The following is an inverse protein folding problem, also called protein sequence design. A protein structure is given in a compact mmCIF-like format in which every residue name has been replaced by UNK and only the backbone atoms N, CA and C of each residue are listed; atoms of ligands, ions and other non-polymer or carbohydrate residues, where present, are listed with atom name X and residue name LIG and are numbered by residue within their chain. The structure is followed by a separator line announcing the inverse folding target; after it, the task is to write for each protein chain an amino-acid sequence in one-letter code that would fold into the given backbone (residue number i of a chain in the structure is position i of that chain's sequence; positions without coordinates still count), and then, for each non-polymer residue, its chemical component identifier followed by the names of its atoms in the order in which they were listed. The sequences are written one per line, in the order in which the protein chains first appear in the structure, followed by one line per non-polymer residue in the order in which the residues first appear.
data_IF_612294463863
#
_entry.id   IF_612294463863
#
_cell.length_a   1.000
_cell.length_b   1.000
_cell.length_c   1.000
_cell.angle_alpha   90.00
_cell.angle_beta   90.00
_cell.angle_gamma   90.00
#
_symmetry.space_group_name_H-M   'P 1'
#
loop_
_entity.id
_entity.type
_entity.pdbx_description
1 polymer ?
#
# COMPACT_ATOMS: atom_id res chain seq x y z
N UNK A 1 -34.41 -0.27 12.83
CA UNK A 1 -33.27 0.99 13.85
C UNK A 1 -31.68 0.61 13.44
N UNK A 2 -30.89 1.08 12.69
CA UNK A 2 -29.76 0.40 12.69
C UNK A 2 -28.93 1.05 13.91
N UNK A 3 -27.69 0.80 14.42
CA UNK A 3 -27.67 1.34 15.97
C UNK A 3 -26.55 2.48 15.67
N UNK A 4 -26.84 3.78 15.89
CA UNK A 4 -25.65 4.52 16.10
C UNK A 4 -24.26 4.67 15.84
N UNK A 5 -23.38 4.87 14.74
CA UNK A 5 -21.87 4.24 14.43
C UNK A 5 -21.07 4.69 15.92
N UNK A 6 -20.85 3.08 16.40
CA UNK A 6 -20.30 2.74 17.59
C UNK A 6 -18.68 2.76 17.92
N UNK A 7 -17.87 3.02 16.15
CA UNK A 7 -16.88 3.01 15.90
C UNK A 7 -16.03 3.76 17.08
N UNK A 8 -14.95 3.96 17.75
CA UNK A 8 -14.43 4.91 18.34
C UNK A 8 -13.33 5.79 16.84
N UNK A 9 -13.20 6.93 17.61
CA UNK A 9 -12.11 7.86 17.12
C UNK A 9 -10.58 7.47 16.98
N UNK A 10 -10.20 6.47 17.71
CA UNK A 10 -9.00 5.99 18.01
C UNK A 10 -9.36 4.23 18.19
N UNK A 11 -8.78 3.77 17.31
CA UNK A 11 -8.59 1.98 17.11
C UNK A 11 -6.90 1.93 17.16
N UNK A 12 -7.14 1.03 17.94
CA UNK A 12 -5.72 0.27 18.56
C UNK A 12 -5.57 -1.20 17.77
N UNK A 13 -4.70 -1.39 17.38
CA UNK A 13 -4.59 -2.41 16.37
C UNK A 13 -3.32 -3.23 17.49
N UNK A 14 -3.79 -4.88 17.71
CA UNK A 14 -2.47 -5.49 18.47
C UNK A 14 -2.65 -7.04 17.54
N UNK A 15 -1.03 -7.47 17.85
CA UNK A 15 -0.82 -8.75 17.33
C UNK A 15 -1.77 -9.91 18.30
N UNK A 16 -2.30 -11.05 17.57
CA UNK A 16 -2.68 -12.07 18.04
C UNK A 16 -1.79 -13.18 18.20
N UNK A 17 -2.23 -14.32 19.19
CA UNK A 17 -1.32 -15.41 18.82
C UNK A 17 -1.51 -16.47 17.50
N UNK A 18 -2.81 -15.74 16.85
CA UNK A 18 -3.19 -16.95 15.61
C UNK A 18 -3.00 -16.17 14.56
N UNK A 19 -2.10 -14.85 14.78
CA UNK A 19 -1.76 -14.38 13.30
C UNK A 19 -2.85 -13.30 12.96
N UNK A 20 -4.02 -13.24 13.48
CA UNK A 20 -5.19 -12.46 13.34
C UNK A 20 -4.57 -11.01 14.37
N UNK A 21 -5.14 -9.77 13.86
CA UNK A 21 -4.78 -8.75 14.59
C UNK A 21 -6.04 -8.29 15.13
N UNK A 22 -6.08 -7.87 16.42
CA UNK A 22 -7.01 -7.60 17.48
C UNK A 22 -7.31 -6.12 17.27
N UNK A 23 -8.41 -5.92 16.68
CA UNK A 23 -8.87 -4.75 16.92
C UNK A 23 -9.49 -4.05 18.23
N UNK A 24 -9.17 -3.34 18.65
CA UNK A 24 -9.51 -2.70 20.26
C UNK A 24 -9.60 -1.24 20.37
N UNK A 25 -10.33 -0.52 21.41
CA UNK A 25 -10.62 0.78 21.74
C UNK A 25 -9.43 1.13 22.66
N UNK A 26 -9.52 2.79 23.13
CA UNK A 26 -8.36 3.12 23.60
C UNK A 26 -8.53 2.36 25.23
N UNK A 27 -9.22 1.59 25.83
CA UNK A 27 -9.09 0.78 26.79
C UNK A 27 -8.78 -0.45 27.17
N UNK A 28 -8.79 -0.82 25.97
CA UNK A 28 -8.09 -2.20 25.72
C UNK A 28 -9.57 -3.84 25.40
N UNK A 29 -11.11 -2.67 25.07
CA UNK A 29 -11.90 -3.51 24.84
C UNK A 29 -11.90 -4.09 23.44
N UNK A 30 -12.28 -5.36 23.16
CA UNK A 30 -12.17 -5.59 21.85
C UNK A 30 -13.77 -5.43 21.23
N UNK A 31 -13.34 -4.74 19.94
CA UNK A 31 -14.36 -3.87 18.94
C UNK A 31 -14.61 -5.46 18.02
N UNK A 32 -15.50 -6.06 18.79
CA UNK A 32 -15.98 -6.88 18.21
C UNK A 32 -17.15 -6.72 16.98
N UNK A 33 -17.84 -5.57 17.22
CA UNK A 33 -18.67 -4.83 16.19
C UNK A 33 -18.15 -5.13 14.87
N UNK A 34 -16.89 -4.59 14.47
CA UNK A 34 -15.64 -4.65 13.63
C UNK A 34 -15.92 -6.53 12.70
N UNK A 35 -16.26 -6.77 12.94
CA UNK A 35 -16.50 -8.39 12.67
C UNK A 35 -18.07 -8.51 11.66
N UNK A 36 -17.87 -7.42 11.31
CA UNK A 36 -19.62 -7.06 10.31
C UNK A 36 -19.94 -8.91 9.61
N UNK A 37 -21.28 -9.63 9.86
CA UNK A 37 -21.46 -10.53 8.43
C UNK A 37 -21.42 -9.80 7.72
N UNK A 38 -20.77 -9.26 6.72
CA UNK A 38 -20.23 -8.76 5.64
C UNK A 38 -18.91 -9.11 5.00
N UNK A 39 -18.82 -9.50 3.78
CA UNK A 39 -17.70 -10.07 3.06
C UNK A 39 -16.04 -9.16 3.16
N UNK A 40 -16.89 -7.69 3.32
CA UNK A 40 -15.37 -6.82 3.80
C UNK A 40 -15.98 -5.78 4.42
N UNK A 41 -15.40 -5.17 5.38
CA UNK A 41 -15.67 -4.20 6.32
C UNK A 41 -14.64 -3.04 6.13
N UNK A 42 -15.42 -1.90 5.67
CA UNK A 42 -14.52 -1.04 5.60
C UNK A 42 -14.84 0.34 6.25
N UNK A 43 -13.97 1.04 7.12
CA UNK A 43 -13.83 2.04 8.63
C UNK A 43 -13.16 2.53 7.80
N UNK A 44 -13.68 4.59 8.40
CA UNK A 44 -12.96 5.76 8.56
C UNK A 44 -12.86 6.34 10.26
N UNK A 45 -11.48 5.83 10.67
CA UNK A 45 -11.47 6.16 11.47
C UNK A 45 -10.38 7.76 11.42
N UNK A 46 -10.33 8.68 12.50
CA UNK A 46 -9.28 9.96 12.67
C UNK A 46 -8.22 9.69 12.75
N UNK A 47 -7.74 8.25 13.72
CA UNK A 47 -6.36 8.08 14.44
C UNK A 47 -6.43 6.32 14.52
N UNK A 48 -5.55 5.73 13.72
CA UNK A 48 -5.38 4.74 13.75
C UNK A 48 -3.59 4.30 14.53
N UNK A 49 -3.81 3.35 15.41
CA UNK A 49 -2.55 2.94 16.43
C UNK A 49 -2.24 1.72 16.28
N UNK A 50 -1.12 1.31 15.86
CA UNK A 50 -1.01 0.26 15.35
C UNK A 50 0.31 -0.24 16.26
N UNK A 51 0.42 -1.54 16.63
CA UNK A 51 1.41 -2.19 17.63
C UNK A 51 2.81 -2.09 16.40
N UNK A 52 4.03 -2.09 16.56
CA UNK A 52 5.29 -1.88 15.57
C UNK A 52 5.23 -3.18 14.90
N UNK A 53 5.41 -4.36 15.65
CA UNK A 53 5.43 -5.40 15.48
C UNK A 53 4.28 -6.00 14.12
N UNK A 54 3.24 -6.01 14.23
CA UNK A 54 2.12 -5.95 13.23
C UNK A 54 2.80 -5.18 11.59
N UNK A 55 3.16 -3.99 11.75
CA UNK A 55 3.55 -3.55 10.31
C UNK A 55 5.09 -4.03 9.89
N UNK A 56 5.71 -4.63 11.19
CA UNK A 56 7.02 -4.97 10.74
C UNK A 56 7.70 -5.73 11.89
N UNK A 57 8.33 -6.81 12.11
CA UNK A 57 9.23 -6.76 13.18
C UNK A 57 10.38 -6.02 13.18
N UNK A 58 11.02 -5.76 14.25
CA UNK A 58 12.36 -5.26 14.93
C UNK A 58 13.41 -6.42 14.23
N UNK A 59 14.21 -6.33 13.64
CA UNK A 59 15.11 -7.00 13.50
C UNK A 59 16.20 -6.29 13.48
N UNK A 60 17.22 -6.78 13.60
CA UNK A 60 18.67 -6.52 14.06
C UNK A 60 19.12 -7.00 12.77
N UNK A 61 20.17 -6.36 12.38
CA UNK A 61 21.36 -6.54 11.06
C UNK A 61 22.75 -7.22 11.40
N UNK A 62 22.85 -8.01 11.02
CA UNK A 62 24.48 -9.13 10.83
C UNK A 62 24.74 -8.26 9.00
N UNK A 63 26.32 -8.64 9.18
CA UNK A 63 26.70 -8.16 8.03
C UNK A 63 27.76 -9.16 8.14
N UNK A 64 27.86 -10.19 7.23
CA UNK A 64 29.27 -10.87 6.82
C UNK A 64 29.40 -11.09 5.10
N UNK A 65 31.08 -10.86 5.20
CA UNK A 65 31.54 -10.66 3.54
C UNK A 65 31.21 -12.51 3.03
N UNK A 66 31.69 -13.12 3.82
CA UNK A 66 31.47 -14.66 2.74
C UNK A 66 30.39 -15.51 3.72
N UNK A 67 29.54 -16.53 2.84
CA UNK A 67 29.45 -17.52 3.40
C UNK A 67 30.35 -18.68 4.46
N UNK A 68 31.27 -18.60 4.51
CA UNK A 68 31.92 -19.62 5.61
C UNK A 68 31.73 -19.61 7.23
N UNK A 69 31.02 -20.51 7.16
CA UNK A 69 30.49 -21.04 8.71
C UNK A 69 29.09 -20.57 8.73
N UNK A 70 28.39 -20.04 7.48
CA UNK A 70 27.29 -19.68 8.03
C UNK A 70 26.57 -20.23 8.98
N UNK A 71 26.02 -21.41 8.74
CA UNK A 71 25.63 -22.46 9.73
C UNK A 71 25.52 -22.14 10.91
N UNK A 72 26.68 -22.00 11.53
CA UNK A 72 27.29 -21.93 12.11
C UNK A 72 26.85 -20.55 13.21
N UNK A 73 27.19 -19.71 12.65
CA UNK A 73 26.80 -18.14 12.82
C UNK A 73 25.27 -17.76 12.78
N UNK A 74 24.68 -18.56 11.63
CA UNK A 74 22.82 -18.21 11.38
C UNK A 74 22.48 -19.12 13.13
N UNK A 75 22.98 -20.59 13.44
CA UNK A 75 22.97 -21.37 14.64
C UNK A 75 22.66 -19.97 16.03
N UNK A 76 24.37 -19.29 15.87
CA UNK A 76 24.25 -18.60 17.21
C UNK A 76 23.27 -17.60 17.36
N UNK A 77 23.29 -16.80 16.02
CA UNK A 77 22.25 -15.63 16.01
C UNK A 77 20.95 -15.89 16.29
N UNK A 78 20.38 -17.01 16.33
CA UNK A 78 18.84 -17.63 16.59
C UNK A 78 18.46 -18.18 17.84
N UNK A 79 20.14 -18.05 18.54
CA UNK A 79 20.13 -18.09 20.49
C UNK A 79 19.92 -16.89 20.90
N UNK A 80 20.47 -15.54 20.08
CA UNK A 80 20.95 -14.35 20.75
C UNK A 80 19.52 -13.32 20.27
N UNK A 81 19.03 -13.56 19.19
CA UNK A 81 18.20 -12.69 18.27
C UNK A 81 16.73 -13.17 18.45
N UNK A 82 15.79 -12.65 18.34
CA UNK A 82 14.11 -12.81 17.70
C UNK A 82 13.93 -13.18 16.50
N UNK A 83 14.58 -11.65 15.85
CA UNK A 83 14.60 -11.42 14.72
C UNK A 83 15.80 -11.03 14.19
N UNK A 84 16.39 -11.09 13.20
CA UNK A 84 17.18 -10.89 12.89
C UNK A 84 17.93 -10.91 10.60
N UNK A 85 18.60 -10.02 10.35
CA UNK A 85 18.56 -10.21 8.65
C UNK A 85 19.96 -10.41 8.71
N UNK A 86 20.36 -11.38 8.19
CA UNK A 86 21.88 -11.90 8.07
C UNK A 86 22.27 -11.39 6.48
N UNK A 87 22.82 -10.57 6.43
CA UNK A 87 23.53 -9.96 4.91
C UNK A 87 24.87 -10.80 4.83
N UNK A 88 24.82 -11.02 3.40
CA UNK A 88 26.25 -11.63 3.47
C UNK A 88 26.86 -11.04 1.75
N UNK A 89 27.95 -11.02 1.56
CA UNK A 89 28.29 -10.58 0.49
C UNK A 89 29.06 -9.00 0.31
N UNK A 90 29.81 -8.67 -0.66
CA UNK A 90 30.34 -7.98 -0.93
C UNK A 90 29.79 -7.22 -2.35
N UNK A 91 29.89 -5.65 -2.44
CA UNK A 91 29.93 -5.38 -4.02
C UNK A 91 28.05 -5.37 -4.14
N UNK A 92 27.74 -5.01 -5.66
CA UNK A 92 26.04 -5.07 -6.43
C UNK A 92 24.99 -5.66 -5.91
N UNK A 93 26.18 -7.39 -5.54
CA UNK A 93 25.03 -8.60 -5.72
C UNK A 93 25.13 -9.56 -3.93
N UNK A 94 24.24 -9.34 -3.15
CA UNK A 94 24.22 -9.69 -1.80
C UNK A 94 23.34 -10.92 -1.46
N UNK A 95 23.28 -11.66 -0.72
CA UNK A 95 22.95 -12.54 -0.15
C UNK A 95 21.93 -12.32 1.07
N UNK A 96 20.28 -12.31 0.94
CA UNK A 96 19.90 -11.71 2.37
C UNK A 96 19.05 -13.57 3.11
N UNK A 97 19.19 -13.73 4.51
CA UNK A 97 18.67 -14.78 5.04
C UNK A 97 18.06 -13.61 6.40
N UNK A 98 17.35 -14.30 6.29
CA UNK A 98 15.91 -13.70 7.58
C UNK A 98 15.76 -15.03 8.74
N UNK A 99 16.10 -14.28 10.08
CA UNK A 99 15.68 -15.23 10.92
C UNK A 99 14.72 -14.31 11.98
N UNK A 100 13.23 -15.48 12.00
CA UNK A 100 12.61 -14.87 12.70
C UNK A 100 11.69 -15.65 13.46
N UNK A 101 11.50 -15.21 15.13
CA UNK A 101 10.95 -16.01 15.84
C UNK A 101 11.84 -17.27 16.30
N UNK A 102 12.89 -16.60 16.16
CA UNK A 102 14.13 -17.73 15.94
C UNK A 102 14.46 -18.66 15.58
N UNK A 103 13.78 -18.87 14.16
CA UNK A 103 14.17 -20.13 13.16
C UNK A 103 14.42 -18.86 11.74
N UNK A 104 15.31 -19.50 10.61
CA UNK A 104 15.55 -19.57 9.43
C UNK A 104 14.57 -19.89 9.10
N UNK A 105 13.94 -18.48 8.63
CA UNK A 105 12.92 -18.32 7.10
C UNK A 105 13.30 -19.62 6.02
N UNK A 106 14.27 -19.14 5.75
CA UNK A 106 14.65 -20.03 4.41
C UNK A 106 16.04 -20.60 4.07
N UNK A 107 16.41 -21.24 3.68
CA UNK A 107 17.90 -22.21 3.54
C UNK A 107 18.15 -21.24 1.90
N UNK A 108 17.47 -21.30 1.35
CA UNK A 108 17.19 -20.26 0.47
C UNK A 108 17.77 -18.98 0.39
N UNK A 109 18.75 -17.85 0.11
CA UNK A 109 18.59 -16.58 0.20
C UNK A 109 17.56 -16.03 -0.64
N UNK A 110 17.28 -14.54 -0.27
CA UNK A 110 16.84 -13.42 -1.01
C UNK A 110 18.16 -12.89 -1.87
N UNK A 111 18.49 -12.87 -3.17
CA UNK A 111 19.33 -11.32 -4.02
C UNK A 111 18.54 -10.19 -3.49
N UNK A 112 19.85 -9.76 -3.70
CA UNK A 112 19.81 -8.15 -3.16
C UNK A 112 20.59 -7.59 -3.84
N UNK A 113 20.10 -6.49 -4.73
CA UNK A 113 20.96 -5.56 -5.38
C UNK A 113 21.29 -4.55 -4.89
N UNK A 114 22.39 -3.96 -4.39
CA UNK A 114 22.62 -2.78 -4.15
C UNK A 114 22.91 -1.67 -5.37
N UNK A 115 22.53 -0.68 -5.47
CA UNK A 115 22.36 0.58 -6.30
C UNK A 115 24.11 1.32 -5.46
N UNK A 116 24.94 2.14 -6.52
CA UNK A 116 26.00 2.36 -5.82
C UNK A 116 26.08 3.39 -4.72
N UNK A 117 24.93 3.59 -4.53
CA UNK A 117 24.97 4.59 -3.34
C UNK A 117 24.56 3.55 -2.14
N UNK A 118 24.67 2.50 -1.47
CA UNK A 118 24.67 1.54 -0.65
C UNK A 118 25.14 1.59 0.35
N UNK A 119 24.83 2.57 1.56
CA UNK A 119 25.09 2.98 2.96
C UNK A 119 25.74 1.64 3.95
N UNK A 120 25.48 0.37 3.08
CA UNK A 120 25.85 -0.73 4.11
C UNK A 120 27.51 -1.08 3.80
N UNK A 121 28.23 -0.42 2.97
CA UNK A 121 29.84 -0.45 2.68
C UNK A 121 30.15 0.53 4.42
N UNK A 122 29.41 1.95 4.32
CA UNK A 122 29.58 2.31 5.59
C UNK A 122 29.27 1.66 7.29
N UNK A 123 28.54 0.80 6.96
CA UNK A 123 28.22 0.36 8.41
C UNK A 123 29.17 -0.36 8.76
N UNK A 124 29.46 -0.19 10.55
CA UNK A 124 30.11 -0.59 11.39
C UNK A 124 29.73 -1.75 11.92
N UNK A 125 30.67 -2.94 12.20
CA UNK A 125 29.95 -3.96 12.65
C UNK A 125 31.07 -4.73 14.06
N UNK A 126 30.53 -5.35 14.55
CA UNK A 126 31.11 -5.72 16.03
C UNK A 126 31.95 -6.61 15.43
N UNK A 127 33.05 -7.85 15.95
CA UNK A 127 33.21 -8.81 16.03
C UNK A 127 32.62 -9.93 15.67
N UNK A 128 31.51 -9.97 16.41
CA UNK A 128 30.56 -10.97 15.81
C UNK A 128 30.05 -10.47 14.67
N UNK A 129 30.01 -9.88 13.55
CA UNK A 129 29.48 -9.34 12.52
C UNK A 129 28.07 -8.76 12.96
N UNK A 130 27.53 -8.57 13.80
CA UNK A 130 26.27 -7.51 14.36
C UNK A 130 26.63 -5.99 13.99
N UNK A 131 25.68 -5.04 13.15
CA UNK A 131 25.81 -3.86 12.59
C UNK A 131 25.43 -3.18 13.59
N UNK A 132 26.53 -2.12 14.05
CA UNK A 132 26.27 -0.98 15.21
C UNK A 132 25.46 -0.29 14.99
N UNK A 133 24.58 -0.24 16.04
CA UNK A 133 23.20 0.96 15.92
C UNK A 133 23.74 2.43 17.02
N UNK A 134 24.19 3.25 16.31
CA UNK A 134 24.81 4.40 16.97
C UNK A 134 23.68 5.50 16.64
N UNK A 135 23.39 6.69 17.37
CA UNK A 135 22.28 7.98 17.16
C UNK A 135 22.69 8.41 15.65
N UNK A 136 24.10 8.44 15.38
CA UNK A 136 23.99 9.03 14.29
C UNK A 136 23.57 7.78 12.41
N UNK A 137 23.97 6.65 12.85
CA UNK A 137 23.20 5.79 11.93
C UNK A 137 21.95 5.02 12.40
N UNK A 138 21.18 5.97 12.59
CA UNK A 138 19.97 4.59 13.46
C UNK A 138 18.72 5.01 12.02
N UNK A 139 18.28 6.13 11.65
CA UNK A 139 17.50 6.43 10.60
C UNK A 139 17.98 5.90 9.06
N UNK A 140 19.75 5.75 9.44
CA UNK A 140 19.93 5.18 7.50
C UNK A 140 20.00 3.40 8.04
N UNK A 141 19.94 3.02 9.17
CA UNK A 141 19.81 1.46 9.29
C UNK A 141 18.25 0.95 9.37
N UNK A 142 18.05 1.71 9.84
CA UNK A 142 16.07 1.37 9.66
C UNK A 142 15.77 1.44 8.16
N UNK A 143 16.32 2.03 7.46
CA UNK A 143 15.68 2.33 5.79
C UNK A 143 15.96 1.30 5.24
N UNK A 144 17.61 0.98 5.75
CA UNK A 144 18.01 -0.50 4.91
C UNK A 144 17.31 -1.54 5.11
N UNK A 145 17.16 -1.90 6.97
CA UNK A 145 15.87 -2.55 7.18
C UNK A 145 15.00 -2.66 6.62
N UNK A 146 13.85 -1.70 6.30
CA UNK A 146 12.87 -1.87 5.62
C UNK A 146 12.94 -1.95 3.90
N UNK A 147 14.41 -1.81 3.25
CA UNK A 147 14.50 -2.33 1.99
C UNK A 147 14.74 -3.36 2.16
N UNK A 148 15.54 -4.11 2.51
CA UNK A 148 16.00 -5.60 2.77
C UNK A 148 14.71 -6.68 2.79
N UNK A 149 13.89 -5.85 3.98
CA UNK A 149 12.36 -7.15 3.81
C UNK A 149 11.42 -6.71 2.88
N UNK A 150 11.81 -5.58 2.48
CA UNK A 150 10.92 -5.03 1.02
C UNK A 150 11.51 -6.42 0.14
N UNK A 151 12.55 -6.34 -0.22
CA UNK A 151 13.07 -7.39 -1.36
C UNK A 151 13.48 -8.37 -1.06
N UNK A 152 13.14 -8.98 0.79
CA UNK A 152 12.70 -10.20 0.49
C UNK A 152 11.07 -10.69 0.81
N UNK A 153 10.30 -9.75 0.47
CA UNK A 153 8.97 -9.96 0.84
C UNK A 153 8.65 -10.14 2.07
N UNK A 154 9.05 -9.54 2.88
CA UNK A 154 9.06 -9.77 4.70
C UNK A 154 7.90 -8.24 4.88
N UNK A 155 7.75 -7.21 4.36
CA UNK A 155 7.71 -5.95 5.23
C UNK A 155 5.87 -5.64 5.15
N UNK A 156 5.20 -5.93 5.51
CA UNK A 156 4.23 -5.54 5.43
C UNK A 156 3.15 -3.78 5.07
N UNK A 157 3.78 -3.20 5.11
CA UNK A 157 3.96 -1.95 4.38
C UNK A 157 4.48 -1.72 3.14
N UNK A 158 3.49 -1.04 2.52
CA UNK A 158 4.18 -0.75 0.90
C UNK A 158 4.44 -0.31 0.55
N UNK A 159 5.05 0.99 1.19
CA UNK A 159 5.99 1.83 0.65
C UNK A 159 5.51 3.21 -0.51
N UNK A 160 5.79 4.47 -0.36
CA UNK A 160 5.07 5.05 -1.61
C UNK A 160 5.70 4.96 -2.70
N UNK A 161 4.92 4.44 -4.04
CA UNK A 161 5.04 3.91 -5.13
C UNK A 161 5.10 2.76 -5.18
N UNK A 162 4.92 1.61 -4.25
CA UNK A 162 5.15 0.00 -3.99
C UNK A 162 3.65 -0.81 -4.14
N UNK A 163 3.89 -1.58 -4.40
CA UNK A 163 2.34 -2.64 -3.83
C UNK A 163 3.08 -3.59 -2.87
N UNK A 164 1.78 -3.60 -2.20
CA UNK A 164 2.04 -4.97 -1.06
C UNK A 164 1.11 -5.72 -0.92
N UNK A 165 1.21 -6.95 -1.34
CA UNK A 165 0.51 -8.10 -0.66
C UNK A 165 0.20 -9.25 0.75
N UNK A 166 -0.81 -9.30 1.61
CA UNK A 166 -0.94 -10.04 2.37
C UNK A 166 -2.24 -9.96 2.84
N UNK A 167 -1.80 -10.71 4.48
CA UNK A 167 -3.18 -11.03 5.05
C UNK A 167 -3.29 -9.65 5.74
N UNK A 168 -2.35 -8.60 6.17
CA UNK A 168 -2.06 -7.34 6.98
C UNK A 168 -1.29 -6.77 6.01
N UNK A 169 -2.33 -5.60 5.55
CA UNK A 169 -1.18 -4.42 4.73
C UNK A 169 -1.28 -3.50 5.29
N UNK A 170 -0.45 -2.65 5.41
CA UNK A 170 -0.42 -1.66 5.47
C UNK A 170 0.15 -0.23 4.94
N UNK A 171 -0.03 1.32 4.62
CA UNK A 171 0.39 2.04 4.01
C UNK A 171 0.18 3.55 4.25
N UNK A 172 1.10 4.26 4.44
CA UNK A 172 1.19 5.81 4.79
C UNK A 172 1.13 6.68 4.12
N UNK A 173 1.66 7.88 3.84
CA UNK A 173 1.88 8.83 2.89
C UNK A 173 0.60 9.09 1.49
N UNK A 174 -0.13 9.12 1.81
CA UNK A 174 -1.44 9.17 0.26
C UNK A 174 -1.35 10.47 0.13
N UNK A 175 -0.32 11.02 0.49
CA UNK A 175 -0.51 13.13 0.34
C UNK A 175 -1.12 13.10 -1.44
N UNK A 176 -0.40 12.97 -2.52
CA UNK A 176 -0.66 13.18 -3.97
C UNK A 176 -1.26 12.05 -4.41
N UNK A 177 -1.33 10.57 -3.76
CA UNK A 177 -1.47 9.20 -3.83
C UNK A 177 -2.96 9.05 -4.02
N UNK A 178 -3.01 8.34 -4.75
CA UNK A 178 -4.67 7.37 -4.62
C UNK A 178 -4.35 6.09 -4.09
N UNK A 179 -4.83 5.68 -2.88
CA UNK A 179 -5.08 4.31 -2.36
C UNK A 179 -5.37 3.37 -3.55
N UNK A 180 -5.07 2.12 -3.86
CA UNK A 180 -6.11 1.62 -4.94
C UNK A 180 -5.78 -0.03 -3.63
N UNK A 181 -7.00 -0.81 -3.36
CA UNK A 181 -7.11 -1.83 -1.95
C UNK A 181 -7.81 -2.84 -3.33
N UNK A 182 -7.11 -3.88 -3.47
CA UNK A 182 -8.26 -4.90 -3.50
C UNK A 182 -8.00 -6.39 -2.85
N UNK A 183 -9.15 -7.36 -2.85
CA UNK A 183 -9.12 -8.49 -2.42
C UNK A 183 -9.06 -9.88 -3.03
N UNK A 184 -7.70 -10.37 -3.22
CA UNK A 184 -7.75 -11.43 -4.30
C UNK A 184 -8.79 -13.13 -3.75
N UNK A 185 -9.38 -13.03 -5.26
CA UNK A 185 -10.37 -14.37 -4.98
C UNK A 185 -9.94 -15.48 -4.02
N UNK A 186 -8.71 -16.17 -4.51
CA UNK A 186 -8.20 -17.74 -4.06
C UNK A 186 -8.18 -17.51 -2.70
N UNK A 187 -7.41 -16.66 -1.90
CA UNK A 187 -6.61 -16.50 -0.66
C UNK A 187 -6.94 -15.72 0.40
N UNK A 188 -7.87 -14.24 -0.05
CA UNK A 188 -8.59 -13.42 0.54
C UNK A 188 -7.15 -12.32 1.08
N UNK A 189 -6.09 -12.48 0.38
CA UNK A 189 -4.86 -11.68 0.55
C UNK A 189 -5.68 -10.39 0.24
N UNK A 190 -4.77 -9.44 0.53
CA UNK A 190 -5.45 -7.94 0.18
C UNK A 190 -4.54 -7.88 -0.59
N UNK A 191 -4.42 -6.53 -1.49
CA UNK A 191 -2.85 -6.05 -2.44
C UNK A 191 -3.44 -4.25 -2.30
N UNK A 192 -2.27 -3.81 -1.99
CA UNK A 192 -2.17 -2.36 -1.33
C UNK A 192 -1.88 -1.48 -2.33
N UNK A 193 -1.88 -0.55 -3.36
CA UNK A 193 -0.84 0.03 -4.27
C UNK A 193 -1.05 1.16 -4.04
N UNK A 194 0.37 2.01 -4.21
CA UNK A 194 0.25 3.67 -4.02
C UNK A 194 0.45 4.45 -5.83
N UNK A 195 -0.65 4.80 -5.88
CA UNK A 195 -0.89 5.22 -7.23
C UNK A 195 -0.62 7.25 -7.59
N UNK A 196 1.12 7.20 -7.93
CA UNK A 196 1.73 7.94 -7.60
C UNK A 196 0.58 8.89 -9.24
N UNK A 197 0.53 8.12 -10.26
CA UNK A 197 -0.12 8.46 -11.76
C UNK A 197 -1.40 7.93 -12.07
N UNK A 198 -1.70 8.41 -13.55
CA UNK A 198 -3.14 8.00 -13.68
C UNK A 198 -2.75 6.58 -14.57
N UNK A 199 -1.41 6.28 -14.29
CA UNK A 199 -1.20 5.19 -15.33
C UNK A 199 -1.51 3.95 -15.02
N UNK A 200 -2.49 2.79 -15.12
CA UNK A 200 -3.14 1.65 -14.92
C UNK A 200 -2.72 0.73 -16.11
N UNK A 201 -1.54 0.10 -15.80
CA UNK A 201 -0.89 -0.77 -17.35
C UNK A 201 0.29 -1.89 -16.72
N UNK A 202 0.31 -2.89 -17.53
CA UNK A 202 0.90 -4.11 -17.49
C UNK A 202 2.64 -3.46 -17.02
N UNK A 203 2.69 -2.49 -17.78
CA UNK A 203 4.46 -2.13 -18.37
C UNK A 203 4.59 -0.78 -16.95
N UNK A 204 4.16 -0.09 -16.36
CA UNK A 204 4.34 0.57 -15.41
C UNK A 204 4.36 -0.02 -13.87
N UNK A 205 4.50 0.59 -13.16
CA UNK A 205 4.54 0.47 -11.33
C UNK A 205 3.48 -0.27 -11.22
N UNK A 206 2.43 -0.33 -11.77
CA UNK A 206 1.39 -0.52 -11.53
C UNK A 206 1.24 -2.30 -11.88
N UNK A 207 2.20 -2.52 -12.77
CA UNK A 207 2.35 -4.12 -13.09
C UNK A 207 2.24 -4.97 -11.80
N UNK A 208 3.07 -5.03 -10.82
CA UNK A 208 3.24 -5.83 -9.83
C UNK A 208 1.57 -5.82 -9.11
N UNK A 209 0.78 -5.11 -8.88
CA UNK A 209 -0.48 -5.07 -8.57
C UNK A 209 -1.90 -5.66 -9.41
N UNK A 210 -1.32 -5.71 -10.63
CA UNK A 210 -2.09 -6.49 -11.63
C UNK A 210 -1.99 -8.21 -11.49
N UNK A 211 -0.28 -8.19 -11.16
CA UNK A 211 -0.05 -9.29 -11.91
C UNK A 211 -0.79 -10.16 -10.03
N UNK A 212 0.12 -9.54 -9.24
CA UNK A 212 -0.73 -9.75 -7.39
C UNK A 212 -2.03 -10.31 -8.03
N UNK A 213 -3.00 -9.89 -8.26
CA UNK A 213 -4.65 -9.62 -8.57
C UNK A 213 -4.49 -11.27 -9.55
N UNK A 214 -4.39 -11.23 -10.74
CA UNK A 214 -3.91 -12.39 -11.55
C UNK A 214 -3.36 -13.58 -11.20
N UNK A 215 -2.63 -13.23 -9.83
CA UNK A 215 -2.43 -14.69 -8.88
C UNK A 215 -3.50 -15.40 -7.98
N UNK A 216 -3.79 -14.29 -7.87
CA UNK A 216 -4.83 -14.33 -7.04
C UNK A 216 -6.30 -14.67 -7.65
N UNK A 217 -6.21 -15.76 -9.29
CA UNK A 217 -7.44 -15.56 -9.76
C UNK A 217 -8.37 -14.10 -10.04
N UNK A 218 -8.17 -13.06 -9.98
CA UNK A 218 -8.92 -11.75 -10.05
C UNK A 218 -8.96 -11.36 -8.28
N UNK A 219 -9.86 -10.38 -8.38
CA UNK A 219 -10.09 -9.92 -7.05
C UNK A 219 -11.80 -9.64 -6.78
N UNK A 220 -12.38 -9.80 -5.30
CA UNK A 220 -14.33 -10.02 -5.12
C UNK A 220 -14.01 -8.69 -4.59
N UNK A 221 -13.25 -8.00 -4.27
CA UNK A 221 -12.95 -6.03 -4.05
C UNK A 221 -12.07 -5.61 -4.99
N UNK A 222 -12.19 -4.38 -5.63
CA UNK A 222 -11.22 -3.70 -5.90
C UNK A 222 -11.94 -2.47 -5.68
N UNK A 223 -11.39 -1.88 -5.18
CA UNK A 223 -11.94 -0.13 -4.73
C UNK A 223 -10.40 0.94 -4.90
N UNK A 224 -10.38 1.99 -5.91
CA UNK A 224 -9.58 3.39 -5.68
C UNK A 224 -10.14 4.16 -4.75
N UNK A 225 -9.56 4.10 -3.75
CA UNK A 225 -9.77 5.51 -2.34
C UNK A 225 -9.51 6.79 -2.88
N UNK A 226 -10.45 7.92 -2.81
CA UNK A 226 -10.71 9.19 -3.20
C UNK A 226 -10.46 10.10 -2.25
N UNK A 227 -9.29 10.42 -2.16
CA UNK A 227 -9.46 11.82 -1.80
C UNK A 227 -9.76 13.27 -1.94
N UNK A 228 -11.02 13.74 -1.82
CA UNK A 228 -11.16 15.05 -2.28
C UNK A 228 -10.55 16.18 -2.17
N UNK A 229 -10.45 16.41 -0.44
CA UNK A 229 -9.60 17.50 -0.05
C UNK A 229 -8.08 17.59 -0.71
N UNK A 230 -7.62 16.88 -1.70
CA UNK A 230 -6.41 16.72 -2.49
C UNK A 230 -6.91 16.92 -3.95
N UNK A 231 -6.63 18.27 -4.43
CA UNK A 231 -7.52 18.62 -6.08
C UNK A 231 -6.32 17.62 -7.33
N UNK A 232 -5.17 17.17 -6.99
CA UNK A 232 -4.76 15.81 -7.86
C UNK A 232 -5.55 14.53 -7.46
N UNK A 233 -5.56 14.20 -6.37
CA UNK A 233 -6.48 12.45 -6.00
C UNK A 233 -7.44 12.69 -6.64
N UNK A 234 -8.29 13.88 -6.55
CA UNK A 234 -9.47 13.69 -7.19
C UNK A 234 -9.82 13.56 -8.48
N UNK A 235 -8.75 14.64 -8.83
CA UNK A 235 -9.03 14.57 -10.78
C UNK A 235 -8.06 13.34 -11.40
N UNK A 236 -7.15 11.94 -10.42
CA UNK A 236 -7.03 11.28 -10.64
C UNK A 236 -7.77 9.54 -10.97
N UNK A 237 -8.55 9.97 -10.09
CA UNK A 237 -9.10 8.93 -9.26
C UNK A 237 -10.22 8.06 -10.28
N UNK A 238 -11.21 8.81 -10.54
CA UNK A 238 -11.88 8.31 -11.86
C UNK A 238 -10.76 7.73 -13.21
N UNK A 239 -10.20 8.21 -13.70
CA UNK A 239 -8.85 7.94 -14.39
C UNK A 239 -8.84 6.31 -13.94
N UNK A 240 -8.20 6.83 -13.01
CA UNK A 240 -7.37 5.09 -12.18
C UNK A 240 -8.48 3.93 -12.20
N UNK A 241 -9.58 4.20 -12.10
CA UNK A 241 -10.79 2.89 -11.73
C UNK A 241 -11.54 2.73 -13.21
N UNK A 242 -11.23 3.70 -13.99
CA UNK A 242 -11.43 3.36 -15.05
C UNK A 242 -10.50 2.36 -15.83
N UNK A 243 -9.37 2.62 -16.05
CA UNK A 243 -8.35 1.67 -16.77
C UNK A 243 -8.01 0.19 -15.69
N UNK A 244 -8.01 0.51 -14.36
CA UNK A 244 -8.05 -0.60 -13.83
C UNK A 244 -9.21 -1.64 -14.29
N UNK A 245 -10.47 -0.76 -14.55
CA UNK A 245 -11.79 -2.03 -15.00
C UNK A 245 -11.00 -2.65 -16.47
N UNK A 246 -10.66 -1.71 -17.07
CA UNK A 246 -10.36 -2.22 -18.25
C UNK A 246 -8.74 -3.86 -18.40
N UNK A 247 -8.24 -2.95 -17.61
CA UNK A 247 -7.14 -4.09 -17.22
C UNK A 247 -7.05 -5.40 -16.40
N UNK A 248 -8.25 -5.10 -15.35
CA UNK A 248 -8.64 -6.49 -14.60
C UNK A 248 -9.96 -7.23 -15.74
N UNK A 249 -10.56 -6.39 -16.71
CA UNK A 249 -11.91 -6.53 -17.18
C UNK A 249 -12.90 -7.35 -16.56
N UNK A 250 -12.93 -6.32 -15.17
CA UNK A 250 -14.01 -6.81 -13.95
C UNK A 250 -14.38 -4.96 -13.50
N UNK A 251 -16.00 -5.40 -13.89
CA UNK A 251 -16.96 -4.08 -13.71
C UNK A 251 -17.12 -3.84 -12.39
N UNK A 252 -16.33 -4.82 -11.28
CA UNK A 252 -16.96 -4.71 -9.63
C UNK A 252 -15.78 -3.58 -9.79
N UNK A 253 -14.88 -2.97 -9.93
CA UNK A 253 -14.09 -1.69 -9.64
C UNK A 253 -14.79 -0.73 -9.46
N UNK A 254 -14.49 -0.39 -7.69
CA UNK A 254 -15.42 0.54 -7.45
C UNK A 254 -14.58 1.58 -7.00
N UNK A 255 -15.07 2.92 -6.91
CA UNK A 255 -14.30 4.08 -6.41
C UNK A 255 -15.09 4.63 -5.38
N UNK A 256 -14.73 4.77 -4.16
CA UNK A 256 -14.95 5.10 -2.80
C UNK A 256 -14.57 6.56 -1.92
N UNK A 257 -15.51 6.99 -1.89
CA UNK A 257 -15.32 8.96 -1.46
C UNK A 257 -14.89 8.81 -0.34
N UNK A 258 -13.86 9.14 0.44
CA UNK A 258 -13.55 9.62 2.01
C UNK A 258 -13.58 11.33 2.17
N UNK A 259 -14.30 12.10 2.07
CA UNK A 259 -14.88 13.41 1.88
C UNK A 259 -13.79 14.13 4.06
N UNK A 260 -14.26 13.35 4.43
CA UNK A 260 -13.35 13.25 5.31
C UNK A 260 -11.99 13.85 5.23
N UNK A 261 -11.47 12.96 4.23
CA UNK A 261 -9.55 12.94 3.87
C UNK A 261 -9.13 11.92 4.61
N UNK A 262 -7.71 11.58 3.64
CA UNK A 262 -6.75 10.28 4.50
C UNK A 262 -5.64 10.79 4.16
N UNK A 263 -4.94 9.31 4.93
CA UNK A 263 -3.39 9.67 4.77
C UNK A 263 -2.56 8.36 4.81
N UNK A 264 -3.62 7.46 5.36
CA UNK A 264 -2.81 6.08 5.75
C UNK A 264 -4.31 4.76 5.54
N UNK A 265 -3.90 3.86 5.01
CA UNK A 265 -4.42 2.78 4.93
C UNK A 265 -4.11 1.40 5.60
N UNK A 266 -4.94 0.48 6.68
CA UNK A 266 -4.50 -0.46 6.71
C UNK A 266 -5.59 -1.68 6.39
N UNK A 267 -5.20 -2.74 5.83
CA UNK A 267 -6.15 -3.69 5.19
C UNK A 267 -5.51 -5.18 6.32
N UNK A 268 -6.79 -5.51 7.32
CA UNK A 268 -6.10 -6.36 8.29
C UNK A 268 -6.76 -7.78 8.00
N UNK A 269 -6.80 -8.85 8.94
CA UNK A 269 -7.33 -10.28 9.07
C UNK A 269 -8.40 -10.67 7.37
N UNK A 270 -7.70 -10.31 6.12
CA UNK A 270 -8.29 -10.64 5.00
C UNK A 270 -9.69 -10.05 4.90
N UNK A 271 -10.11 -9.10 5.62
CA UNK A 271 -11.71 -8.88 5.62
C UNK A 271 -12.15 -7.14 5.79
N UNK A 272 -10.90 -6.42 6.51
CA UNK A 272 -10.94 -5.48 7.22
C UNK A 272 -10.14 -4.42 6.65
N UNK A 273 -10.65 -3.37 5.99
CA UNK A 273 -9.94 -2.12 5.64
C UNK A 273 -10.74 -0.75 6.44
N UNK A 274 -9.12 -0.39 6.76
CA UNK A 274 -9.09 0.97 7.80
C UNK A 274 -8.33 1.61 7.28
N UNK A 275 -9.55 3.32 7.07
CA UNK A 275 -8.97 4.11 6.32
C UNK A 275 -8.54 5.27 7.25
N UNK A 276 -7.36 6.28 7.49
CA UNK A 276 -6.98 6.86 8.69
C UNK A 276 -6.76 8.48 8.15
N UNK A 277 -6.88 9.43 8.98
CA UNK A 277 -6.15 10.78 8.62
C UNK A 277 -4.64 10.56 9.34
N UNK A 278 -4.51 10.09 10.47
CA UNK A 278 -3.36 9.31 11.32
C UNK A 278 -3.12 8.19 11.84
N UNK A 279 -2.11 7.48 11.07
CA UNK A 279 -1.23 6.19 11.68
C UNK A 279 -0.49 6.45 12.47
N UNK A 280 -0.39 6.17 13.81
CA UNK A 280 0.81 5.86 14.21
C UNK A 280 1.24 4.78 14.96
N UNK A 281 2.64 4.29 15.68
CA UNK A 281 3.41 3.05 15.75
C UNK A 281 3.49 3.42 16.89
N UNK A 282 3.76 2.56 18.30
CA UNK A 282 4.31 2.18 19.46
C UNK A 282 4.78 1.00 19.55
N UNK A 283 5.99 0.54 20.08
CA UNK A 283 6.64 -0.69 20.49
C UNK A 283 5.55 -1.48 21.50
N UNK A 284 5.53 -0.55 22.73
CA UNK A 284 5.19 -0.72 24.25
C UNK A 284 4.00 -0.11 24.79
N UNK A 285 3.49 -0.48 26.03
CA UNK A 285 2.35 -0.17 26.29
C UNK A 285 3.05 1.64 27.52
N UNK A 286 4.20 1.67 27.24
CA UNK A 286 4.48 3.32 27.44
C UNK A 286 4.22 3.89 26.60
N UNK A 287 4.88 3.94 25.41
CA UNK A 287 5.07 4.72 24.66
C UNK A 287 3.11 4.74 24.06
N UNK A 288 2.64 3.83 24.01
CA UNK A 288 1.05 3.87 23.96
C UNK A 288 0.21 4.72 24.73
N UNK A 289 0.59 4.98 25.78
CA UNK A 289 -0.31 5.62 27.40
C UNK A 289 0.69 7.40 26.33
N UNK A 290 1.51 7.35 26.37
CA UNK A 290 2.05 8.54 25.46
C UNK A 290 1.33 8.59 24.31
N UNK A 291 1.36 8.06 23.44
CA UNK A 291 0.58 8.55 22.32
C UNK A 291 -0.92 9.23 22.34
N UNK A 292 -1.50 8.47 23.25
CA UNK A 292 -3.08 8.44 23.78
C UNK A 292 -3.12 9.78 24.44
N UNK A 293 -2.48 9.67 25.53
CA UNK A 293 -2.14 11.23 26.15
C UNK A 293 -1.79 12.22 25.62
N UNK A 294 -1.10 12.44 23.98
CA UNK A 294 -1.01 13.41 23.12
C UNK A 294 -2.44 13.68 22.10
N UNK A 295 -3.41 12.56 22.01
CA UNK A 295 -4.71 12.58 20.81
C UNK A 295 -5.33 14.00 21.91
N UNK A 296 -5.87 15.06 21.23
CA UNK A 296 -6.73 15.54 21.55
C UNK A 296 -8.45 14.98 21.19
N UNK A 297 -8.50 14.25 21.84
CA UNK A 297 -10.37 13.05 21.90
C UNK A 297 -11.25 14.08 21.63
N UNK A 298 -10.98 15.31 21.67
CA UNK A 298 -12.42 16.37 21.41
C UNK A 298 -12.49 16.96 20.22
N UNK A 299 -11.12 16.11 19.45
CA UNK A 299 -11.50 17.00 17.68
C UNK A 299 -11.68 16.22 17.11
N UNK A 300 -11.93 14.64 17.29
CA UNK A 300 -11.52 13.73 16.24
C UNK A 300 -13.07 13.14 16.02
N UNK A 301 -14.01 13.67 15.78
CA UNK A 301 -15.13 13.71 15.68
C UNK A 301 -15.84 12.46 14.29
N UNK A 302 -15.29 12.17 13.54
CA UNK A 302 -15.85 11.60 12.25
C UNK A 302 -14.89 10.03 12.51
N UNK A 303 -15.84 9.06 13.10
CA UNK A 303 -15.32 7.61 13.12
C UNK A 303 -16.78 7.26 12.13
N UNK A 304 -16.62 5.94 11.28
CA UNK A 304 -18.05 5.51 10.70
C UNK A 304 -17.26 4.03 9.95
N UNK A 305 -18.53 3.34 10.02
CA UNK A 305 -18.49 2.16 9.11
C UNK A 305 -19.09 2.17 7.68
N UNK A 306 -18.70 2.22 6.51
CA UNK A 306 -19.05 3.00 5.35
C UNK A 306 -19.86 1.62 4.76
N UNK A 307 -20.96 2.13 4.71
CA UNK A 307 -21.94 1.67 3.40
C UNK A 307 -21.49 1.73 2.58
N UNK A 308 -20.56 0.41 1.76
CA UNK A 308 -20.45 0.13 0.64
C UNK A 308 -20.89 0.38 -0.66
N UNK A 309 -22.81 -0.14 -0.55
CA UNK A 309 -23.69 -0.03 -1.68
C UNK A 309 -24.21 1.71 -1.50
N UNK A 310 -23.81 2.54 -0.94
CA UNK A 310 -24.46 4.24 -0.58
C UNK A 310 -22.97 4.75 -1.01
N UNK A 311 -21.85 4.37 -0.65
CA UNK A 311 -20.99 5.23 -0.93
C UNK A 311 -19.87 4.97 -1.82
N UNK A 312 -19.96 3.83 -2.26
CA UNK A 312 -19.47 3.57 -4.21
C UNK A 312 -20.03 4.32 -5.00
N UNK A 313 -18.99 4.94 -5.52
CA UNK A 313 -19.68 5.24 -6.61
C UNK A 313 -19.36 4.71 -8.03
N UNK A 314 -20.34 4.69 -8.13
CA UNK A 314 -20.63 3.85 -10.05
C UNK A 314 -20.07 4.12 -11.13
N UNK A 315 -19.92 3.14 -11.31
CA UNK A 315 -19.05 2.74 -13.42
C UNK A 315 -20.21 4.12 -14.23
N UNK A 316 -20.67 3.88 -14.73
CA UNK A 316 -21.52 4.89 -15.74
C UNK A 316 -20.91 6.70 -14.71
N UNK A 317 -21.09 6.52 -13.29
CA UNK A 317 -21.03 7.97 -13.09
C UNK A 317 -19.15 8.72 -12.99
N UNK A 318 -18.40 7.40 -12.81
CA UNK A 318 -16.98 7.37 -13.02
C UNK A 318 -16.85 7.94 -14.70
N UNK A 319 -17.24 7.26 -15.39
CA UNK A 319 -17.29 7.45 -16.63
C UNK A 319 -17.90 8.79 -17.30
N UNK A 320 -19.35 9.47 -16.91
CA UNK A 320 -19.50 10.84 -16.92
C UNK A 320 -18.31 11.87 -16.58
N UNK A 321 -17.68 11.64 -15.01
CA UNK A 321 -16.41 12.73 -14.67
C UNK A 321 -15.41 12.20 -15.66
N UNK A 322 -15.21 11.00 -16.34
CA UNK A 322 -13.68 10.79 -16.93
C UNK A 322 -14.61 11.67 -18.88
N UNK A 323 -15.63 12.14 -18.72
CA UNK A 323 -16.18 12.43 -20.41
C UNK A 323 -16.15 14.13 -19.97
N UNK A 324 -16.19 14.25 -19.01
CA UNK A 324 -16.55 15.99 -17.89
C UNK A 324 -15.02 16.56 -18.27
N UNK A 325 -14.17 15.11 -17.48
CA UNK A 325 -12.47 15.93 -17.64
C UNK A 325 -11.92 16.08 -19.25
N UNK A 326 -12.42 15.21 -19.65
CA UNK A 326 -12.06 14.91 -21.77
C UNK A 326 -12.57 16.34 -21.92
N UNK A 327 -13.72 16.95 -22.06
CA UNK A 327 -14.25 18.06 -22.37
C UNK A 327 -13.61 19.28 -22.29
N UNK A 328 -12.81 19.62 -21.29
CA UNK A 328 -12.35 20.44 -20.25
C UNK A 328 -10.70 20.42 -20.51
N UNK A 329 -10.15 19.01 -21.19
CA UNK A 329 -8.39 19.19 -21.10
C UNK A 329 -8.64 18.71 -22.82
N UNK A 330 -9.54 18.99 -24.03
CA UNK A 330 -9.59 18.17 -25.23
C UNK A 330 -8.81 19.24 -25.92
N UNK A 331 -8.30 20.44 -25.45
CA UNK A 331 -7.57 21.70 -26.10
C UNK A 331 -5.53 21.01 -26.73
N UNK A 332 -5.69 19.65 -25.43
CA UNK A 332 -4.48 19.57 -24.62
C UNK A 332 -3.95 17.80 -25.77
N UNK A 333 -3.42 18.02 -26.94
CA UNK A 333 -3.67 17.04 -27.90
C UNK A 333 -3.38 15.26 -27.70
N UNK A 334 -2.24 15.37 -26.39
CA UNK A 334 -1.45 13.74 -26.23
C UNK A 334 -3.20 13.38 -25.17
N UNK A 335 -3.47 14.62 -23.97
CA UNK A 335 -4.35 13.76 -22.78
C UNK A 335 -6.18 13.60 -23.89
N UNK A 336 -5.94 14.04 -24.90
CA UNK A 336 -7.55 13.96 -25.63
C UNK A 336 -7.50 12.28 -26.56
N UNK A 337 -5.88 12.00 -26.78
CA UNK A 337 -6.04 10.73 -27.30
C UNK A 337 -6.23 9.91 -25.98
N UNK A 338 -5.55 10.12 -24.75
CA UNK A 338 -5.78 8.59 -24.21
C UNK A 338 -7.48 8.98 -23.62
N UNK A 339 -7.62 9.84 -23.07
CA UNK A 339 -9.14 10.10 -22.26
C UNK A 339 -10.17 9.16 -23.91
N UNK A 340 -9.92 9.68 -24.65
CA UNK A 340 -10.98 9.38 -25.64
C UNK A 340 -10.77 7.34 -25.92
N UNK A 341 -9.66 7.47 -26.00
CA UNK A 341 -9.43 5.32 -26.21
C UNK A 341 -10.06 4.81 -24.79
N UNK A 342 -9.86 5.57 -23.49
CA UNK A 342 -10.15 5.01 -22.36
C UNK A 342 -11.91 4.97 -22.24
N UNK A 343 -12.31 6.29 -22.45
CA UNK A 343 -14.23 6.16 -22.69
C UNK A 343 -14.20 5.21 -24.11
N UNK A 344 -13.94 4.96 -25.13
CA UNK A 344 -14.03 3.95 -25.83
C UNK A 344 -14.01 2.59 -25.33
N UNK A 345 -13.12 2.19 -24.42
CA UNK A 345 -13.15 0.82 -23.89
C UNK A 345 -14.01 0.98 -22.51
N UNK A 346 -14.77 1.69 -22.41
CA UNK A 346 -15.57 2.09 -21.08
C UNK A 346 -17.19 1.50 -21.89
N UNK A 347 -16.91 1.34 -23.18
CA UNK A 347 -18.28 1.53 -23.93
C UNK A 347 -19.15 2.97 -24.00
N UNK A 348 -18.68 4.46 -23.72
CA UNK A 348 -19.15 5.11 -23.53
C UNK A 348 -19.55 5.80 -24.79
N UNK A 349 -18.35 6.03 -26.10
CA UNK A 349 -18.44 6.36 -27.23
C UNK A 349 -18.45 4.91 -28.09
N UNK A 350 -19.50 5.25 -28.61
CA UNK A 350 -20.02 3.77 -29.99
C UNK A 350 -18.70 3.69 -30.48
N UNK A 351 -18.22 2.92 -31.09
CA UNK A 351 -16.89 2.60 -32.23
C UNK A 351 -17.15 3.35 -33.23
N UNK A 352 -18.01 4.22 -33.19
CA UNK A 352 -18.18 5.62 -34.36
C UNK A 352 -18.24 6.83 -34.02
N UNK A 353 -16.97 7.71 -34.96
CA UNK A 353 -16.52 8.49 -34.88
C UNK A 353 -15.18 9.02 -33.72
N UNK A 354 -14.14 8.28 -33.75
CA UNK A 354 -12.86 8.73 -34.20
C UNK A 354 -12.09 8.94 -35.06
N UNK A 355 -12.30 9.39 -36.41
CA UNK A 355 -11.50 9.70 -37.31
C UNK A 355 -11.12 10.84 -36.75
N UNK A 356 -9.93 10.77 -36.26
CA UNK A 356 -8.93 11.49 -36.00
C UNK A 356 -8.82 11.71 -37.94
N UNK A 357 -9.01 13.06 -38.41
CA UNK A 357 -8.91 12.93 -39.49
C UNK A 357 -7.36 13.16 -39.95
N UNK A 358 -6.65 12.43 -40.57
CA UNK A 358 -4.71 12.30 -41.11
C UNK A 358 -4.54 13.94 -41.73
N UNK A 359 -5.09 15.05 -41.86
CA UNK A 359 -5.46 16.02 -42.38
C UNK A 359 -4.68 17.13 -42.25
N UNK A 360 -4.29 17.18 -40.56
CA UNK A 360 -3.33 18.50 -40.55
C UNK A 360 -2.16 17.84 -40.02
N UNK A 361 -1.21 17.14 -40.72
CA UNK A 361 -0.03 16.64 -41.06
C UNK A 361 0.11 16.86 -42.43
N UNK A 362 -0.60 17.49 -43.27
CA UNK A 362 -0.16 17.46 -44.64
C UNK A 362 -0.61 18.51 -45.16
N UNK A 363 -1.30 20.03 -44.58
CA UNK A 363 -1.29 21.22 -45.07
C UNK A 363 -0.24 21.86 -44.07
N UNK A 364 1.03 21.55 -44.38
CA UNK A 364 2.08 22.98 -43.80
C UNK A 364 3.13 23.24 -44.80
N UNK A 365 2.74 22.19 -46.05
CA UNK A 365 4.23 22.53 -47.25
C UNK A 365 3.52 22.75 -48.61
N UNK A 366 3.38 23.67 -49.24
CA UNK A 366 3.21 24.37 -50.56
C UNK A 366 2.11 25.75 -50.34
N UNK A 367 2.47 26.95 -50.98
CA UNK A 367 2.68 27.88 -51.31
C UNK A 367 3.43 29.01 -50.94
N UNK A 368 5.06 28.71 -51.95
CA UNK A 368 5.01 28.90 -53.33
C UNK A 368 4.90 30.86 -53.74
N UNK A 369 6.03 31.62 -53.07
CA UNK A 369 6.49 32.22 -54.49
C UNK A 369 8.28 33.06 -54.11
#
# INVERSE_FOLDING_TARGET
MVPQNSVPPVIVLHAASDGQVQVMDTNGNPLSQLEHGSEIALIFVPVLLIEQQLAYKDYVLYQFNSEENLESKINEIREQEENAIVLIGHDEERKVYFVEDKLLVSSVPTTFYCDDQCIIDELKNNYEGKVNCNEENKDELETLIKHLRFSGGRGNEAGVAGTRTGKNVFSREFAPCNAIVARRKVDHQFVLYHATGIDIDRKASSSVFLESIDRGMGSDFTAVMQNPNIAKNYSKAPIIAGRLMVELKDKNVSRINFPEGYSAVACINNNTIIVTQSMKFFHDENKKAILLSQLDLQKTATARVLDLDRECITLPDTAKEILTQYSNEKNIGTLKKDYGSLLTQLGVFKFEEMNLSEEESTKGCCFLM
#
